data_IF_619639410992
#
_entry.id   IF_619639410992
#
_cell.length_a   1.000
_cell.length_b   1.000
_cell.length_c   1.000
_cell.angle_alpha   90.00
_cell.angle_beta   90.00
_cell.angle_gamma   90.00
#
_symmetry.space_group_name_H-M   'P 1'
#
loop_
_entity.id
_entity.type
_entity.pdbx_description
1 polymer ?
#
# COMPACT_ATOMS: atom_id res chain seq x y z
N UNK A 1 -58.67 37.74 -10.30
CA UNK A 1 -57.96 36.72 -10.29
C UNK A 1 -57.80 36.37 -11.56
N UNK A 2 -56.66 35.27 -11.85
CA UNK A 2 -55.34 34.87 -11.18
C UNK A 2 -54.31 34.97 -12.24
N UNK A 3 -53.38 35.59 -12.79
CA UNK A 3 -52.04 35.93 -13.34
C UNK A 3 -51.63 34.44 -13.63
N UNK A 4 -51.28 34.11 -15.32
CA UNK A 4 -50.14 33.80 -15.65
C UNK A 4 -48.81 32.69 -14.95
N UNK A 5 -49.09 31.23 -15.22
CA UNK A 5 -48.07 30.81 -15.30
C UNK A 5 -47.77 29.85 -16.74
N UNK A 6 -46.64 31.01 -17.45
CA UNK A 6 -45.74 30.30 -18.64
C UNK A 6 -45.14 29.10 -18.32
N UNK A 7 -44.23 28.04 -18.32
CA UNK A 7 -43.56 27.72 -19.24
C UNK A 7 -42.27 27.14 -18.44
N UNK A 8 -42.01 26.30 -17.86
CA UNK A 8 -40.47 25.84 -17.68
C UNK A 8 -40.40 23.94 -17.10
N UNK A 9 -40.95 24.10 -18.79
CA UNK A 9 -40.25 22.43 -19.76
C UNK A 9 -38.92 22.98 -19.90
N UNK A 10 -37.89 22.95 -19.07
CA UNK A 10 -36.48 22.65 -19.69
C UNK A 10 -35.24 22.54 -18.59
N UNK A 11 -34.49 21.63 -18.73
CA UNK A 11 -33.66 21.65 -17.27
C UNK A 11 -33.79 20.51 -16.07
N UNK A 12 -34.32 19.34 -16.09
CA UNK A 12 -34.14 18.10 -15.66
C UNK A 12 -33.36 17.05 -16.15
N UNK A 13 -33.47 16.83 -17.35
CA UNK A 13 -32.34 16.11 -18.03
C UNK A 13 -30.82 16.22 -18.43
N UNK A 14 -30.43 16.87 -17.05
CA UNK A 14 -29.02 17.99 -17.42
C UNK A 14 -27.97 17.11 -16.22
N UNK A 15 -28.65 16.27 -15.25
CA UNK A 15 -28.19 15.80 -13.88
C UNK A 15 -27.86 14.18 -13.76
N UNK A 16 -28.19 13.79 -14.29
CA UNK A 16 -28.16 12.27 -14.48
C UNK A 16 -26.93 11.89 -15.12
N UNK A 17 -26.16 12.49 -16.09
CA UNK A 17 -25.18 11.97 -16.51
C UNK A 17 -23.62 12.70 -15.65
N UNK A 18 -23.90 13.22 -14.72
CA UNK A 18 -23.10 13.85 -13.74
C UNK A 18 -23.22 12.86 -12.17
N UNK A 19 -23.85 11.91 -12.19
CA UNK A 19 -23.79 10.69 -11.11
C UNK A 19 -22.44 10.68 -11.07
N UNK A 20 -21.20 10.56 -11.76
CA UNK A 20 -19.90 10.41 -11.48
C UNK A 20 -19.38 11.57 -10.28
N UNK A 21 -20.37 12.70 -9.78
CA UNK A 21 -20.32 13.07 -8.79
C UNK A 21 -19.42 12.20 -7.80
N UNK A 22 -18.46 11.53 -7.00
CA UNK A 22 -17.99 10.49 -6.25
C UNK A 22 -17.68 11.45 -5.41
N UNK A 23 -19.15 12.15 -4.61
CA UNK A 23 -19.31 12.03 -3.34
C UNK A 23 -19.47 11.41 -2.15
N UNK A 24 -18.88 10.33 -2.22
CA UNK A 24 -18.54 9.72 -0.97
C UNK A 24 -17.69 10.80 0.30
N UNK A 25 -18.49 10.57 1.38
CA UNK A 25 -17.19 11.85 2.00
C UNK A 25 -16.44 11.02 2.07
N UNK A 26 -15.04 11.81 2.39
CA UNK A 26 -13.55 11.15 2.65
C UNK A 26 -13.59 10.14 3.41
N UNK A 27 -13.65 8.99 3.29
CA UNK A 27 -13.21 7.85 3.64
C UNK A 27 -11.52 8.00 3.68
N UNK A 28 -10.65 7.82 4.75
CA UNK A 28 -9.49 7.93 4.81
C UNK A 28 -8.64 6.62 3.70
N UNK A 29 -8.37 7.19 2.80
CA UNK A 29 -8.51 5.93 1.46
C UNK A 29 -6.48 6.03 1.67
N UNK A 30 -5.99 6.17 2.59
CA UNK A 30 -4.51 6.19 2.75
C UNK A 30 -3.91 5.69 4.37
N UNK A 31 -5.60 5.52 5.24
CA UNK A 31 -4.85 5.08 6.26
C UNK A 31 -3.85 4.13 6.11
N UNK A 32 -3.04 4.03 6.41
CA UNK A 32 -1.75 2.43 6.35
C UNK A 32 -2.10 1.53 7.43
N UNK A 33 -2.99 2.24 8.87
CA UNK A 33 -3.38 0.88 9.57
C UNK A 33 -4.06 -0.21 8.81
N UNK A 34 -4.79 0.37 7.99
CA UNK A 34 -5.97 -0.25 7.17
C UNK A 34 -5.70 -1.18 6.71
N UNK A 35 -3.94 -0.68 5.78
CA UNK A 35 -3.66 -2.04 4.83
C UNK A 35 -2.66 -3.03 5.52
N UNK A 36 -1.94 -2.71 6.46
CA UNK A 36 -1.43 -3.64 7.67
C UNK A 36 -2.32 -4.59 8.76
N UNK A 37 -3.88 -4.13 8.58
CA UNK A 37 -4.24 -4.85 9.64
C UNK A 37 -4.80 -5.96 8.81
N UNK A 38 -3.94 -7.46 8.99
CA UNK A 38 -4.06 -8.63 8.08
C UNK A 38 -3.74 -9.39 8.74
N UNK A 39 -4.14 -10.83 8.96
CA UNK A 39 -3.82 -12.36 9.22
C UNK A 39 -2.77 -12.70 8.04
N UNK A 40 -3.16 -11.98 6.32
CA UNK A 40 -2.52 -12.86 5.59
C UNK A 40 -1.05 -11.87 5.19
N UNK A 41 0.01 -12.94 4.79
CA UNK A 41 1.45 -11.88 4.73
C UNK A 41 1.00 -11.36 3.57
N UNK A 42 1.92 -9.91 3.84
CA UNK A 42 1.88 -8.95 2.47
C UNK A 42 3.11 -8.81 1.64
N UNK A 43 3.50 -9.25 0.58
CA UNK A 43 4.11 -9.68 -0.59
C UNK A 43 4.41 -8.14 -1.00
N UNK A 44 6.19 -8.00 -1.35
CA UNK A 44 6.04 -6.73 -1.73
C UNK A 44 6.39 -7.44 -3.39
N UNK A 45 5.01 -7.03 -4.31
CA UNK A 45 5.60 -7.67 -5.78
C UNK A 45 6.69 -6.51 -6.76
N UNK A 46 6.37 -5.44 -6.80
CA UNK A 46 7.01 -4.42 -7.32
C UNK A 46 7.96 -3.55 -6.48
N UNK A 47 9.11 -3.23 -6.68
CA UNK A 47 10.01 -2.15 -5.89
C UNK A 47 10.53 -1.03 -6.91
N UNK A 48 10.90 0.06 -6.52
CA UNK A 48 12.00 0.64 -7.25
C UNK A 48 12.96 0.79 -6.90
N UNK A 49 13.75 0.04 -5.81
CA UNK A 49 14.84 0.36 -5.01
C UNK A 49 15.78 -0.79 -6.19
N UNK A 50 16.70 -0.51 -6.64
CA UNK A 50 17.73 -1.42 -7.41
C UNK A 50 18.02 -2.44 -6.49
N UNK A 51 18.11 -3.57 -6.66
CA UNK A 51 18.44 -4.74 -4.96
C UNK A 51 18.52 -6.19 -6.14
N UNK A 52 18.66 -6.98 -5.87
CA UNK A 52 19.28 -8.64 -5.97
C UNK A 52 18.46 -9.35 -5.03
N UNK A 53 17.21 -8.66 -4.12
CA UNK A 53 16.58 -9.12 -2.88
C UNK A 53 15.51 -10.36 -3.80
N UNK A 54 14.85 -10.99 -3.48
CA UNK A 54 13.63 -11.40 -3.75
C UNK A 54 12.79 -12.21 -2.71
N UNK A 55 11.49 -12.44 -2.93
CA UNK A 55 10.57 -12.96 -1.88
C UNK A 55 10.72 -11.83 -0.88
N UNK A 56 10.40 -10.99 -1.02
CA UNK A 56 10.54 -9.65 0.17
C UNK A 56 8.63 -9.83 0.94
N UNK A 57 8.95 -10.29 1.98
CA UNK A 57 7.43 -10.52 2.86
C UNK A 57 7.43 -10.17 4.30
N UNK A 58 6.25 -9.43 4.63
CA UNK A 58 5.58 -8.63 5.70
C UNK A 58 4.61 -9.48 6.51
N UNK A 59 4.80 -10.44 7.77
CA UNK A 59 3.68 -11.41 8.34
C UNK A 59 3.48 -10.24 9.53
N UNK A 60 2.42 -9.52 9.75
CA UNK A 60 1.72 -8.98 10.88
C UNK A 60 1.84 -9.66 12.01
N UNK A 61 2.06 -9.31 13.26
CA UNK A 61 2.16 -10.74 14.39
C UNK A 61 1.31 -10.05 15.02
N UNK A 62 1.45 -8.51 15.69
CA UNK A 62 1.04 -8.10 16.85
C UNK A 62 0.27 -6.67 16.33
N UNK A 63 -1.04 -6.94 16.32
CA UNK A 63 -1.32 -5.06 16.08
C UNK A 63 -1.90 -4.38 16.75
N UNK A 64 -2.03 -3.19 17.71
CA UNK A 64 -2.07 -2.31 18.52
C UNK A 64 -2.80 -1.61 18.13
N UNK A 65 -2.90 -0.48 19.15
CA UNK A 65 -4.03 0.94 18.71
C UNK A 65 -2.41 1.95 18.27
N UNK A 66 -1.30 1.88 18.41
CA UNK A 66 -0.70 2.87 17.55
C UNK A 66 0.63 1.85 17.04
N UNK A 67 0.69 0.80 17.05
CA UNK A 67 2.00 0.03 16.33
C UNK A 67 1.43 -1.32 15.95
N UNK A 68 2.00 -1.55 15.29
CA UNK A 68 2.14 -3.16 14.74
C UNK A 68 3.61 -4.13 14.93
N UNK A 69 3.89 -5.11 15.13
CA UNK A 69 5.17 -5.93 15.28
C UNK A 69 4.35 -7.18 14.25
N UNK A 70 5.82 -6.85 13.11
CA UNK A 70 6.09 -7.77 12.46
C UNK A 70 7.29 -8.28 12.10
N UNK A 71 6.84 -9.48 11.34
CA UNK A 71 8.40 -10.00 10.61
C UNK A 71 8.52 -9.70 9.50
N UNK A 72 9.67 -9.36 8.91
CA UNK A 72 10.35 -9.22 7.59
C UNK A 72 11.09 -10.04 7.01
N UNK A 73 10.64 -10.54 6.17
CA UNK A 73 11.48 -11.79 5.23
C UNK A 73 12.00 -11.50 4.15
N UNK A 74 12.93 -11.72 3.97
CA UNK A 74 13.62 -11.84 2.50
C UNK A 74 14.58 -12.76 1.73
N UNK A 75 14.78 -13.33 0.20
CA UNK A 75 15.93 -13.84 0.13
C UNK A 75 16.98 -13.17 -0.43
N UNK A 76 18.44 -13.35 -0.61
CA UNK A 76 19.26 -12.92 -1.31
C UNK A 76 19.74 -14.48 -1.60
N UNK A 77 19.75 -14.60 -2.84
CA UNK A 77 20.14 -15.76 -3.38
C UNK A 77 19.55 -16.90 -2.71
N UNK A 78 19.95 -17.93 -2.32
CA UNK A 78 19.73 -19.36 -1.50
C UNK A 78 18.92 -18.91 0.37
N UNK A 79 20.05 -17.71 0.52
CA UNK A 79 20.26 -17.06 2.00
C UNK A 79 18.62 -16.40 2.63
N UNK A 80 17.84 -16.88 3.09
CA UNK A 80 16.93 -16.55 3.92
C UNK A 80 16.99 -15.38 5.08
N UNK A 81 16.87 -14.27 4.77
CA UNK A 81 16.98 -13.23 5.96
C UNK A 81 15.82 -12.76 6.49
N UNK A 82 15.49 -12.45 7.97
CA UNK A 82 14.63 -12.30 8.65
C UNK A 82 14.82 -11.29 9.53
N UNK A 83 14.11 -10.59 9.80
CA UNK A 83 14.12 -9.14 11.00
C UNK A 83 12.60 -9.24 11.50
N UNK A 84 12.68 -8.86 13.15
CA UNK A 84 11.88 -8.68 13.92
C UNK A 84 11.42 -7.32 13.97
N UNK A 85 10.30 -6.90 13.83
CA UNK A 85 10.21 -5.14 13.25
C UNK A 85 9.02 -4.36 14.35
N UNK A 86 8.74 -3.39 14.46
CA UNK A 86 8.37 -2.65 15.30
C UNK A 86 7.89 -1.10 14.15
N UNK A 87 6.23 -1.13 13.49
CA UNK A 87 5.88 0.13 13.29
C UNK A 87 5.02 0.63 14.00
N UNK A 88 5.75 1.67 15.05
CA UNK A 88 4.73 2.78 15.08
C UNK A 88 3.86 3.46 13.71
N UNK A 89 2.93 3.73 14.57
CA UNK A 89 1.51 4.72 13.75
C UNK A 89 2.03 6.42 13.87
N UNK A 90 1.58 7.44 12.71
CA UNK A 90 1.71 8.52 12.90
C UNK A 90 0.07 9.09 13.51
N UNK A 91 0.05 9.60 14.47
CA UNK A 91 -1.19 10.02 15.01
C UNK A 91 -2.05 10.92 14.21
N UNK A 92 -0.93 11.75 13.67
CA UNK A 92 -1.35 12.88 12.63
C UNK A 92 -1.18 12.37 11.48
N UNK A 93 -0.60 11.93 10.78
CA UNK A 93 -0.84 11.29 9.44
C UNK A 93 -0.55 9.94 9.54
N UNK A 94 -2.08 9.40 9.54
CA UNK A 94 -2.26 8.47 9.15
C UNK A 94 -1.96 7.27 8.47
N UNK A 95 -1.64 8.07 6.85
CA UNK A 95 -0.85 7.46 5.95
C UNK A 95 0.69 7.08 6.61
N UNK A 96 1.09 7.01 7.16
CA UNK A 96 2.39 6.97 7.54
C UNK A 96 2.87 6.02 8.82
N UNK A 97 3.74 5.11 8.94
CA UNK A 97 4.32 4.81 9.94
C UNK A 97 5.51 4.60 9.78
N UNK A 98 6.53 4.60 11.24
CA UNK A 98 7.83 4.58 11.39
C UNK A 98 8.40 3.10 12.14
N UNK A 99 9.06 2.87 10.92
CA UNK A 99 9.86 1.08 11.58
C UNK A 99 11.52 1.31 12.30
N UNK A 100 11.27 0.85 13.48
CA UNK A 100 12.46 0.07 13.42
C UNK A 100 12.79 -0.71 14.40
N UNK A 101 14.08 -1.78 14.24
CA UNK A 101 14.56 -2.82 14.88
C UNK A 101 14.92 -2.66 16.55
N UNK A 102 14.68 -3.52 17.33
CA UNK A 102 15.12 -3.89 18.40
C UNK A 102 16.53 -3.80 18.49
N UNK A 103 17.28 -2.24 19.26
CA UNK A 103 18.82 -2.34 19.25
C UNK A 103 18.70 -0.92 18.26
N UNK A 104 17.71 -0.69 17.26
CA UNK A 104 17.82 0.82 16.41
C UNK A 104 18.50 1.00 15.28
N UNK A 105 18.67 -0.65 14.82
CA UNK A 105 19.75 -0.46 13.60
C UNK A 105 19.10 0.19 12.24
N UNK A 106 17.48 -0.09 12.35
CA UNK A 106 17.13 0.42 11.59
C UNK A 106 16.12 1.30 11.52
N UNK A 107 16.10 2.17 10.76
CA UNK A 107 15.11 3.93 10.76
C UNK A 107 14.84 3.72 9.73
N UNK A 108 13.55 3.77 9.37
CA UNK A 108 12.79 3.58 7.71
C UNK A 108 11.35 4.14 8.16
N UNK A 109 10.93 5.34 7.30
CA UNK A 109 9.27 5.53 7.08
C UNK A 109 8.94 5.02 6.24
N UNK A 110 7.21 4.56 6.31
CA UNK A 110 6.77 4.30 5.58
C UNK A 110 5.52 4.55 4.94
N UNK A 111 4.89 5.24 3.69
CA UNK A 111 3.86 5.94 3.22
C UNK A 111 2.90 5.46 2.67
N UNK A 112 1.58 5.20 2.85
CA UNK A 112 0.29 5.26 2.00
C UNK A 112 0.63 6.33 1.01
N UNK A 113 0.74 5.92 -0.51
CA UNK A 113 0.82 6.56 -1.47
C UNK A 113 -0.48 6.30 -2.12
N UNK A 114 -0.80 5.22 -2.45
CA UNK A 114 -2.34 4.73 -2.87
C UNK A 114 -2.90 3.22 -2.36
N UNK A 115 -3.83 3.00 -2.15
CA UNK A 115 -4.59 1.60 -1.86
C UNK A 115 -5.78 1.49 -2.26
N UNK A 116 -5.86 0.20 -2.90
CA UNK A 116 -7.21 0.04 -3.34
C UNK A 116 -7.94 -0.39 -2.17
N UNK A 117 -9.29 0.07 -2.84
CA UNK A 117 -10.88 -0.25 -1.97
C UNK A 117 -10.53 -1.15 -0.94
N UNK A 118 -10.71 -2.44 -1.60
CA UNK A 118 -11.02 -3.75 -0.90
C UNK A 118 -9.78 -4.38 -0.74
N UNK A 119 -8.58 -3.15 -0.02
CA UNK A 119 -6.87 -3.64 0.69
C UNK A 119 -5.92 -4.85 -0.11
N UNK A 120 -6.09 -4.83 -1.26
CA UNK A 120 -5.53 -6.41 -1.89
C UNK A 120 -4.47 -5.68 -2.07
N UNK A 121 -4.23 -4.30 -2.78
CA UNK A 121 -2.91 -3.80 -2.77
C UNK A 121 -2.68 -1.89 -2.39
N UNK A 122 -1.80 -1.92 -2.28
CA UNK A 122 -1.07 -1.02 -1.77
C UNK A 122 0.09 -0.50 -2.22
N UNK A 123 0.66 0.97 -3.46
CA UNK A 123 1.60 1.74 -3.16
C UNK A 123 2.04 2.40 -2.16
N UNK A 124 3.33 1.77 -1.36
CA UNK A 124 4.31 2.49 -0.21
C UNK A 124 5.27 3.19 -0.79
N UNK A 125 5.41 4.27 -0.18
CA UNK A 125 6.27 5.02 -0.33
C UNK A 125 7.69 4.73 1.03
N UNK A 126 8.69 4.05 0.66
CA UNK A 126 9.82 3.87 1.56
C UNK A 126 10.83 5.10 1.52
N UNK A 127 11.15 5.52 2.88
CA UNK A 127 12.44 6.73 3.14
C UNK A 127 13.03 6.16 4.29
N UNK A 128 14.50 5.51 3.56
CA UNK A 128 15.82 5.06 4.57
C UNK A 128 16.59 6.42 4.82
N UNK A 129 16.94 6.15 6.12
CA UNK A 129 17.91 7.34 6.43
C UNK A 129 19.58 6.81 6.84
N UNK A 130 19.82 5.59 6.63
CA UNK A 130 21.10 4.85 6.85
C UNK A 130 22.41 5.08 6.25
N UNK A 131 21.57 5.44 4.53
CA UNK A 131 22.79 6.21 4.21
C UNK A 131 22.88 7.11 3.21
N UNK A 132 22.28 8.30 4.13
CA UNK A 132 21.32 9.18 3.19
C UNK A 132 19.97 9.29 3.49
N UNK A 133 19.20 10.10 2.70
CA UNK A 133 17.76 10.30 2.83
C UNK A 133 17.44 9.43 1.35
N UNK A 134 17.09 8.21 1.38
CA UNK A 134 16.60 7.22 0.42
C UNK A 134 15.04 7.34 -0.09
N UNK A 135 14.62 7.51 -1.17
CA UNK A 135 13.03 7.03 -1.29
C UNK A 135 13.18 6.32 -2.31
N UNK A 136 12.13 5.56 -1.95
CA UNK A 136 12.03 4.31 -3.07
C UNK A 136 10.15 3.87 -2.66
N UNK A 137 9.58 3.07 -3.88
CA UNK A 137 8.63 2.80 -4.02
C UNK A 137 7.97 1.12 -3.83
N UNK A 138 7.47 1.10 -3.27
CA UNK A 138 7.26 -0.98 -2.85
C UNK A 138 5.37 -0.89 -3.74
N UNK A 139 4.94 -1.42 -4.50
CA UNK A 139 3.86 -2.28 -4.94
C UNK A 139 3.82 -3.71 -4.31
N UNK A 140 2.91 -3.74 -2.79
CA UNK A 140 2.29 -4.03 -2.13
C UNK A 140 1.26 -5.23 -1.82
N UNK A 141 0.93 -6.37 -2.04
CA UNK A 141 -0.20 -7.25 -1.85
C UNK A 141 -0.19 -8.19 -1.55
N UNK A 142 -1.37 -8.19 -0.65
CA UNK A 142 -1.89 -9.27 0.35
C UNK A 142 -1.83 -10.72 -0.74
N UNK A 143 -1.48 -11.65 0.31
CA UNK A 143 -1.09 -13.03 -0.27
C UNK A 143 -2.75 -13.90 -0.91
N UNK A 144 -3.70 -13.15 -0.03
CA UNK A 144 -4.86 -13.78 -0.29
C UNK A 144 -5.63 -12.86 -1.89
N UNK A 145 -5.10 -12.24 -2.29
CA UNK A 145 -5.05 -11.51 -3.75
C UNK A 145 -4.17 -11.88 -4.54
N UNK A 146 -3.11 -12.33 -4.25
CA UNK A 146 -2.04 -12.74 -5.14
C UNK A 146 -2.67 -13.26 -6.66
N UNK A 147 -3.77 -14.00 -6.58
CA UNK A 147 -4.07 -14.96 -7.50
C UNK A 147 -4.73 -14.22 -8.82
N UNK A 148 -4.99 -12.91 -8.50
CA UNK A 148 -5.70 -11.80 -9.05
C UNK A 148 -4.48 -10.91 -10.14
N UNK A 149 -3.47 -11.19 -9.99
CA UNK A 149 -2.07 -9.57 -10.37
C UNK A 149 -2.36 -8.83 -9.35
N UNK A 150 -1.76 -7.56 -9.69
CA UNK A 150 -1.96 -6.26 -9.12
C UNK A 150 -2.92 -5.44 -9.80
N UNK A 151 -3.88 -5.13 -8.67
CA UNK A 151 -5.12 -4.12 -9.83
C UNK A 151 -4.26 -3.14 -10.51
N UNK A 152 -5.16 -2.93 -11.87
CA UNK A 152 -4.40 -1.75 -12.73
C UNK A 152 -4.15 -0.71 -12.29
N UNK A 153 -4.97 -0.02 -11.15
CA UNK A 153 -4.83 0.94 -10.21
C UNK A 153 -3.69 1.08 -9.51
N UNK A 154 -3.36 -0.02 -8.87
CA UNK A 154 -1.91 0.14 -7.70
C UNK A 154 -0.95 0.27 -9.04
N UNK A 155 -0.93 -0.43 -9.55
CA UNK A 155 0.40 -0.61 -11.58
C UNK A 155 0.33 0.78 -11.68
N UNK A 156 -0.88 1.33 -11.98
CA UNK A 156 -0.60 2.88 -12.58
C UNK A 156 0.07 3.66 -11.65
N UNK A 157 -0.54 4.05 -10.58
CA UNK A 157 -0.10 4.30 -9.31
C UNK A 157 1.39 3.84 -8.95
N UNK A 158 2.15 2.69 -8.82
CA UNK A 158 3.31 2.56 -8.62
C UNK A 158 3.99 3.20 -9.92
N UNK A 159 3.80 3.11 -10.79
CA UNK A 159 4.15 3.51 -12.38
C UNK A 159 5.08 5.10 -12.36
N UNK A 160 3.94 5.73 -12.23
CA UNK A 160 3.64 7.19 -11.82
C UNK A 160 4.21 7.64 -10.77
N UNK A 161 4.54 7.15 -9.78
CA UNK A 161 6.08 7.12 -8.53
C UNK A 161 7.17 6.83 -8.56
N UNK A 162 7.10 5.27 -9.06
CA UNK A 162 8.70 4.82 -9.64
C UNK A 162 9.14 5.28 -10.69
N UNK A 163 8.49 5.43 -11.26
CA UNK A 163 9.20 5.76 -12.88
C UNK A 163 9.18 4.54 -13.77
N UNK A 164 9.95 5.07 -14.66
CA UNK A 164 10.18 3.35 -15.70
C UNK A 164 10.70 2.18 -15.20
N UNK A 165 11.27 2.14 -13.91
CA UNK A 165 11.84 1.22 -13.62
C UNK A 165 11.28 0.67 -12.65
N UNK A 166 10.93 -0.54 -12.41
CA UNK A 166 10.61 -1.47 -10.93
C UNK A 166 11.11 -2.95 -11.56
N UNK A 167 11.44 -3.49 -10.29
CA UNK A 167 12.25 -4.65 -10.33
C UNK A 167 11.23 -5.40 -9.41
N UNK A 168 10.80 -7.20 -9.68
CA UNK A 168 9.92 -7.63 -9.98
C UNK A 168 10.58 -8.39 -8.77
N UNK A 169 9.71 -8.68 -7.30
CA UNK A 169 10.48 -9.36 -5.99
C UNK A 169 9.48 -10.92 -5.69
N UNK A 170 8.15 -10.82 -6.37
CA UNK A 170 7.47 -11.35 -6.38
C UNK A 170 7.59 -12.38 -7.49
N UNK A 171 7.53 -14.06 -7.05
CA UNK A 171 7.58 -14.55 -8.16
C UNK A 171 6.42 -16.03 -7.47
N UNK A 172 6.23 -17.00 -8.50
CA UNK A 172 5.02 -17.84 -7.77
C UNK A 172 5.63 -18.54 -6.71
N UNK A 173 7.39 -19.00 -7.10
CA UNK A 173 7.73 -19.90 -5.65
C UNK A 173 7.73 -19.47 -4.55
N UNK A 174 7.50 -18.04 -4.41
CA UNK A 174 7.97 -17.09 -2.86
C UNK A 174 7.08 -18.11 -1.78
N UNK A 175 5.75 -18.29 -2.53
CA UNK A 175 5.06 -18.98 -1.53
C UNK A 175 5.23 -20.38 -1.09
N UNK A 176 6.17 -20.82 -2.09
CA UNK A 176 6.34 -22.08 -1.57
C UNK A 176 7.46 -22.13 -0.71
N UNK A 177 8.46 -20.95 -0.75
CA UNK A 177 9.56 -20.86 0.38
C UNK A 177 9.24 -20.30 1.54
N UNK A 178 8.14 -20.36 1.63
CA UNK A 178 7.34 -20.21 2.91
C UNK A 178 7.00 -21.20 3.75
N UNK A 179 6.49 -22.63 3.12
CA UNK A 179 6.18 -23.49 3.47
C UNK A 179 7.12 -24.67 4.03
N UNK A 180 8.12 -24.36 3.91
CA UNK A 180 9.61 -25.06 3.84
C UNK A 180 10.51 -24.71 5.30
#
# INVERSE_FOLDING_TARGET
>A
MRKKQLLATFVLFGCVTMFECNWWPWRDARDIRKFVNTTAPVWTYLTSEMTNIECKVDEYIVMAAEYVKFLRSYYRGRERFSYKLLAKFDSVRKKRMTISSPGGTIKQTEDIVYMSRDLSCAVVKVTTSTKGIQKTYDLRIRDSAIHVRPQSKCMEHFRWKAGRQGYLLYRDYCRNLQRS
#
